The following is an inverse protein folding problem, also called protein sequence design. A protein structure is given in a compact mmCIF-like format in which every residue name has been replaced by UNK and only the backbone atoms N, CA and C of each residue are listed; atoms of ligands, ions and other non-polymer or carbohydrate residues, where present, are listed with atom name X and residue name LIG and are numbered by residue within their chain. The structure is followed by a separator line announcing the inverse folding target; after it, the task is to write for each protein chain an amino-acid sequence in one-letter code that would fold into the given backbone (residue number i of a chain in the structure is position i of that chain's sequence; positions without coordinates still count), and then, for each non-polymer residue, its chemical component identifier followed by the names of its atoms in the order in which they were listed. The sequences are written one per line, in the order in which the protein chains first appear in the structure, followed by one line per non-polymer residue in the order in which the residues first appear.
data_IF_534356250116
#
_entry.id   IF_534356250116
#
_cell.length_a   1.000
_cell.length_b   1.000
_cell.length_c   1.000
_cell.angle_alpha   90.00
_cell.angle_beta   90.00
_cell.angle_gamma   90.00
#
_symmetry.space_group_name_H-M   'P 1'
#
loop_
_entity.id
_entity.type
_entity.pdbx_description
1 polymer ?
#
# COMPACT_ATOMS: atom_id res chain seq x y z
N UNK A 1 2.24 -14.91 -4.44
CA UNK A 1 3.07 -14.83 -3.49
C UNK A 1 2.65 -13.86 -2.51
N UNK A 2 3.09 -14.24 -1.20
CA UNK A 2 2.34 -13.90 0.30
C UNK A 2 3.14 -12.70 0.51
N UNK A 3 2.75 -11.53 1.07
CA UNK A 3 3.09 -10.42 1.37
C UNK A 3 3.81 -10.60 2.87
N UNK A 4 5.49 -10.23 2.65
CA UNK A 4 6.48 -9.47 4.11
C UNK A 4 5.08 -9.21 5.17
N UNK A 5 5.60 -9.29 6.41
CA UNK A 5 5.06 -8.76 7.91
C UNK A 5 5.31 -6.97 7.82
N UNK A 6 6.26 -6.71 7.16
CA UNK A 6 6.36 -5.58 7.18
C UNK A 6 5.56 -5.06 6.45
N UNK A 7 5.03 -5.56 4.99
CA UNK A 7 3.95 -4.91 4.09
C UNK A 7 2.87 -4.88 4.98
N UNK A 8 2.33 -5.86 5.44
CA UNK A 8 1.03 -5.90 6.29
C UNK A 8 1.18 -5.05 7.70
N UNK A 9 2.25 -5.01 8.10
CA UNK A 9 1.71 -3.72 8.84
C UNK A 9 1.94 -2.65 8.99
N UNK A 10 2.41 -2.10 7.74
CA UNK A 10 1.76 -0.96 6.68
C UNK A 10 0.62 -1.02 6.45
N UNK A 11 -0.09 -1.87 5.76
CA UNK A 11 -1.66 -1.65 5.50
C UNK A 11 -2.46 -1.40 7.09
N UNK A 12 -1.86 -2.17 7.64
CA UNK A 12 -2.59 -2.70 9.15
C UNK A 12 -2.43 -1.07 9.72
N UNK A 13 -1.62 -0.26 9.87
CA UNK A 13 -1.64 1.46 10.14
C UNK A 13 -2.52 2.25 9.50
N UNK A 14 -2.52 1.91 7.61
CA UNK A 14 -3.05 2.17 6.93
C UNK A 14 -4.36 2.42 7.24
N UNK A 15 -5.22 1.50 7.56
CA UNK A 15 -6.29 1.10 8.04
C UNK A 15 -6.60 1.75 9.45
N UNK A 16 -6.19 1.69 10.38
CA UNK A 16 -5.74 2.42 11.79
C UNK A 16 -6.02 3.98 11.66
N UNK A 17 -5.41 4.95 11.07
CA UNK A 17 -5.04 6.09 10.48
C UNK A 17 -6.76 6.37 9.69
N UNK A 18 -6.91 5.42 8.58
CA UNK A 18 -7.98 5.92 7.64
C UNK A 18 -9.64 6.07 8.46
N UNK A 19 -9.29 5.35 9.68
CA UNK A 19 -10.57 4.72 10.87
C UNK A 19 -10.14 6.08 11.51
N UNK A 20 -9.21 6.89 11.56
CA UNK A 20 -9.10 7.46 12.76
C UNK A 20 -9.24 9.03 12.17
N UNK A 21 -8.79 8.98 11.17
CA UNK A 21 -8.77 10.83 10.10
C UNK A 21 -10.05 11.00 8.92
N UNK A 22 -10.60 9.67 9.12
CA UNK A 22 -11.99 9.43 7.96
C UNK A 22 -11.30 10.37 6.40
N UNK A 23 -10.14 9.56 5.96
CA UNK A 23 -9.81 9.80 4.87
C UNK A 23 -8.40 8.85 4.13
N UNK A 24 -8.38 9.01 2.86
CA UNK A 24 -7.02 7.94 2.39
C UNK A 24 -7.98 7.10 1.79
N UNK A 25 -7.20 6.71 0.30
CA UNK A 25 -7.80 5.45 -0.60
C UNK A 25 -9.22 5.67 -1.05
N UNK A 26 -9.61 4.73 -1.61
CA UNK A 26 -10.98 4.51 -1.92
C UNK A 26 -11.10 2.78 -1.11
N UNK A 27 -12.62 2.35 -1.25
CA UNK A 27 -12.73 1.51 -1.00
C UNK A 27 -11.52 -0.36 -1.68
N UNK A 28 -11.50 0.15 -2.85
CA UNK A 28 -10.49 -0.54 -3.67
C UNK A 28 -8.86 -1.02 -2.16
N UNK A 29 -8.72 0.56 -1.91
CA UNK A 29 -7.17 0.53 -1.10
C UNK A 29 -8.30 -0.47 0.16
N UNK A 30 -9.07 -0.02 0.97
CA UNK A 30 -9.36 -1.01 2.05
C UNK A 30 -9.19 -2.34 1.86
N UNK A 31 -10.19 -2.91 0.69
CA UNK A 31 -9.88 -4.56 0.42
C UNK A 31 -8.17 -4.54 0.43
N UNK A 32 -7.95 -3.42 -0.68
CA UNK A 32 -6.66 -4.22 -0.98
C UNK A 32 -5.59 -4.40 0.57
N UNK A 33 -5.70 -3.43 1.49
CA UNK A 33 -5.04 -3.44 2.88
C UNK A 33 -5.22 -4.68 3.98
N UNK A 34 -6.54 -4.93 3.18
CA UNK A 34 -7.46 -6.13 4.40
C UNK A 34 -6.76 -7.56 3.46
N UNK A 35 -6.87 -7.55 2.50
CA UNK A 35 -5.97 -8.55 1.87
C UNK A 35 -4.36 -8.93 2.30
N UNK A 36 -3.59 -7.72 2.42
CA UNK A 36 -2.38 -7.27 2.60
C UNK A 36 -2.09 -7.89 4.25
N UNK A 37 -2.68 -7.49 5.54
CA UNK A 37 -3.41 -7.72 6.30
C UNK A 37 -3.29 -9.19 6.91
N UNK A 38 -4.33 -9.70 6.20
CA UNK A 38 -4.43 -11.56 6.15
C UNK A 38 -3.16 -12.40 5.54
N UNK A 39 -2.36 -11.37 4.94
CA UNK A 39 -1.09 -12.06 4.55
C UNK A 39 -1.44 -13.28 3.26
N UNK A 40 -2.36 -13.26 2.56
CA UNK A 40 -2.90 -14.34 1.70
C UNK A 40 -2.13 -14.31 0.57
N UNK A 41 -2.34 -15.17 -0.30
CA UNK A 41 -1.73 -15.22 -1.32
C UNK A 41 -2.22 -14.66 -2.62
N UNK A 42 -1.15 -13.33 -2.78
CA UNK A 42 -1.74 -12.80 -4.14
C UNK A 42 -1.33 -13.04 -5.42
N UNK A 43 -2.16 -12.77 -6.48
CA UNK A 43 -2.05 -13.07 -7.89
C UNK A 43 -1.34 -12.47 -8.86
N UNK A 44 -0.23 -12.60 -9.78
CA UNK A 44 0.27 -11.97 -10.68
C UNK A 44 -0.64 -10.55 -10.82
N UNK A 45 -1.93 -10.91 -11.11
CA UNK A 45 -2.40 -9.61 -11.68
C UNK A 45 -2.56 -8.60 -10.82
N UNK A 46 -2.40 -9.05 -9.26
CA UNK A 46 -2.83 -7.88 -7.94
C UNK A 46 -1.28 -7.07 -7.63
N UNK A 47 -0.39 -8.11 -7.76
CA UNK A 47 0.59 -7.66 -7.66
C UNK A 47 1.20 -6.06 -8.89
N UNK A 48 0.83 -6.60 -10.06
CA UNK A 48 1.06 -5.56 -11.18
C UNK A 48 0.44 -4.37 -10.88
N UNK A 49 -1.14 -4.85 -10.47
CA UNK A 49 -1.94 -3.24 -9.89
C UNK A 49 -1.12 -2.93 -8.93
N UNK A 50 -0.77 -3.14 -7.69
CA UNK A 50 0.17 -2.62 -7.00
C UNK A 50 1.20 -1.80 -7.26
N UNK A 51 2.04 -2.02 -8.51
CA UNK A 51 3.47 -1.74 -9.15
C UNK A 51 2.50 -0.08 -9.51
N UNK A 52 1.17 -0.46 -10.53
CA UNK A 52 0.65 0.67 -10.97
C UNK A 52 0.03 1.79 -9.86
N UNK A 53 -0.34 1.23 -9.00
CA UNK A 53 -1.02 2.18 -7.70
C UNK A 53 0.56 2.92 -7.24
N UNK A 54 1.28 2.29 -7.25
CA UNK A 54 2.57 3.60 -6.46
C UNK A 54 3.15 4.28 -7.55
N UNK A 55 3.27 3.76 -8.71
CA UNK A 55 3.67 4.77 -9.63
C UNK A 55 2.91 5.97 -9.86
N UNK A 56 1.84 6.10 -9.89
CA UNK A 56 0.86 6.91 -10.38
C UNK A 56 0.79 7.88 -9.10
N UNK A 57 0.95 7.31 -7.86
CA UNK A 57 0.84 8.23 -6.63
C UNK A 57 2.11 8.41 -5.37
N UNK A 58 3.42 8.07 -6.48
CA UNK A 58 4.27 8.48 -6.15
C UNK A 58 4.68 10.08 -5.96
N UNK A 59 3.97 10.77 -6.83
CA UNK A 59 3.72 12.52 -6.40
C UNK A 59 2.90 12.89 -5.30
N UNK A 60 2.52 12.03 -4.49
CA UNK A 60 1.69 12.08 -3.15
C UNK A 60 2.62 12.76 -2.00
N UNK A 61 3.74 12.18 -2.13
CA UNK A 61 4.67 12.01 -1.45
C UNK A 61 5.14 13.70 -1.36
N UNK A 62 4.89 14.26 -2.11
CA UNK A 62 5.43 16.02 -2.37
C UNK A 62 4.66 16.98 -1.47
N UNK A 63 3.10 16.03 -1.21
CA UNK A 63 2.07 16.50 -0.45
C UNK A 63 1.75 17.22 1.11
N UNK A 64 1.71 18.31 1.01
CA UNK A 64 1.59 18.56 2.16
C UNK A 64 0.98 17.90 3.60
N UNK A 65 1.59 17.90 4.47
CA UNK A 65 1.58 16.92 5.83
C UNK A 65 1.43 15.32 5.31
N UNK A 66 2.41 14.63 4.13
CA UNK A 66 2.70 13.55 4.20
C UNK A 66 3.66 12.98 4.99
N UNK A 67 3.23 12.04 5.36
CA UNK A 67 3.85 11.27 6.96
C UNK A 67 3.79 12.03 8.01
N UNK A 68 3.07 13.08 8.12
CA UNK A 68 2.92 13.70 9.18
C UNK A 68 2.03 12.52 10.57
N UNK A 69 2.61 12.91 11.78
CA UNK A 69 2.65 11.33 12.81
C UNK A 69 0.49 11.97 13.38
N UNK A 70 0.50 13.36 13.69
CA UNK A 70 -0.37 13.98 14.13
C UNK A 70 -1.85 14.15 13.35
N UNK A 71 -1.57 14.54 11.99
CA UNK A 71 -2.08 14.90 10.78
C UNK A 71 -1.60 14.16 9.37
N UNK A 72 -1.76 13.09 9.16
CA UNK A 72 -0.61 12.46 7.95
C UNK A 72 -2.03 12.97 6.77
N UNK A 73 -1.48 13.29 5.55
CA UNK A 73 -2.30 13.45 4.51
C UNK A 73 -2.94 12.05 3.81
N UNK A 74 -4.26 12.41 3.10
CA UNK A 74 -4.57 11.58 2.55
C UNK A 74 -3.96 10.35 1.81
N UNK A 75 -3.00 11.37 0.93
CA UNK A 75 -1.75 10.56 0.03
C UNK A 75 -1.05 9.18 1.00
N UNK A 76 -0.73 9.82 2.08
CA UNK A 76 0.16 9.15 3.17
C UNK A 76 -0.45 8.05 3.63
N UNK A 77 -1.86 8.53 4.17
CA UNK A 77 -2.72 7.18 4.75
C UNK A 77 -3.21 5.66 3.94
N UNK A 78 -3.42 6.38 2.14
CA UNK A 78 -3.32 5.39 0.60
C UNK A 78 -2.30 4.74 0.87
N UNK A 79 -0.92 5.91 0.60
CA UNK A 79 0.11 4.85 0.67
C UNK A 79 0.20 3.84 1.23
N UNK A 80 0.54 3.98 2.68
CA UNK A 80 0.42 2.56 3.51
C UNK A 80 -0.71 1.96 3.55
N UNK A 81 -2.51 1.83 3.21
CA UNK A 81 -2.68 0.81 2.74
C UNK A 81 -2.61 0.19 1.84
N UNK A 82 -1.67 0.95 0.43
CA UNK A 82 -0.85 -0.67 -0.43
C UNK A 82 0.17 -1.38 0.44
N UNK A 83 0.78 -0.88 1.48
CA UNK A 83 1.77 -1.73 2.11
C UNK A 83 3.28 -0.61 2.08
N UNK A 84 3.02 0.66 2.04
CA UNK A 84 4.01 1.69 2.09
C UNK A 84 5.20 1.19 1.40
N UNK A 85 6.66 1.89 1.49
CA UNK A 85 7.51 2.05 0.99
C UNK A 85 7.92 0.55 0.52
N UNK A 86 8.15 -0.26 1.84
CA UNK A 86 8.24 -1.41 1.95
C UNK A 86 7.80 -2.61 0.82
N UNK A 87 5.79 -2.32 0.26
CA UNK A 87 4.75 -2.76 -0.32
C UNK A 87 5.25 -2.29 -1.63
N UNK A 88 5.91 -1.30 -2.03
CA UNK A 88 6.34 -0.81 -3.33
C UNK A 88 7.65 -1.74 -3.60
N UNK A 89 8.67 -2.02 -2.68
CA UNK A 89 9.54 -2.76 -3.11
C UNK A 89 9.30 -3.73 -3.36
N UNK A 90 8.82 -4.93 -2.65
CA UNK A 90 8.16 -6.37 -2.86
C UNK A 90 7.48 -6.02 -3.90
N UNK A 91 6.63 -5.44 -4.27
CA UNK A 91 6.02 -5.60 -5.40
C UNK A 91 6.48 -5.07 -7.13
N UNK A 92 7.48 -4.43 -6.54
CA UNK A 92 8.58 -4.55 -7.79
C UNK A 92 9.21 -5.39 -8.18
N UNK A 93 9.54 -5.85 -6.64
CA UNK A 93 10.91 -7.38 -7.12
C UNK A 93 9.96 -8.55 -7.43
N UNK A 94 8.59 -8.55 -6.80
CA UNK A 94 7.70 -10.23 -7.62
C UNK A 94 7.13 -9.43 -9.17
N UNK A 95 7.24 -8.66 -9.04
CA UNK A 95 6.94 -8.54 -10.93
C UNK A 95 8.01 -8.53 -11.92
N UNK A 96 9.41 -8.58 -11.25
CA UNK A 96 10.51 -8.89 -12.32
C UNK A 96 10.67 -10.32 -12.13
N UNK A 97 10.10 -11.05 -10.47
CA UNK A 97 9.98 -12.34 -10.99
C UNK A 97 9.33 -13.14 -11.78
N UNK A 98 7.57 -12.35 -11.94
CA UNK A 98 6.79 -12.94 -12.89
C UNK A 98 7.17 -12.22 -14.28
N UNK A 99 7.91 -11.64 -14.67
CA UNK A 99 8.24 -11.25 -16.17
C UNK A 99 9.41 -12.00 -16.36
N UNK A 100 10.38 -12.16 -15.55
CA UNK A 100 11.40 -13.24 -15.62
C UNK A 100 11.44 -14.83 -16.24
N UNK A 101 10.10 -14.84 -16.22
CA UNK A 101 9.57 -16.65 -15.99
C UNK A 101 8.39 -16.52 -16.68
#
# INVERSE_FOLDING_TARGET
MIPPQVVADNAAKGLALRKQFGRGGTEIGVGRAEELVARTELSPHTIKRMVSYFARHEVDKRGKNYGNQQNPSAGYIAWLLWGGDEGREWALEMRGRIDGN
#
